data_IF_321633832336
#
_entry.id   IF_321633832336
#
_cell.length_a   1.000
_cell.length_b   1.000
_cell.length_c   1.000
_cell.angle_alpha   90.00
_cell.angle_beta   90.00
_cell.angle_gamma   90.00
#
_symmetry.space_group_name_H-M   'P 1'
#
loop_
_entity.id
_entity.type
_entity.pdbx_description
1 polymer ?
#
# COMPACT_ATOMS: atom_id res chain seq x y z
N UNK A 1 45.22 15.97 20.55
CA UNK A 1 44.33 14.95 19.92
C UNK A 1 42.74 15.85 20.13
N UNK A 2 42.00 16.45 18.94
CA UNK A 2 40.67 16.27 19.45
C UNK A 2 40.08 15.09 18.94
N UNK A 3 39.35 14.68 20.17
CA UNK A 3 38.81 13.46 19.78
C UNK A 3 36.96 14.41 18.87
N UNK A 4 36.79 14.35 17.85
CA UNK A 4 35.95 14.27 16.93
C UNK A 4 34.75 13.36 18.37
N UNK A 5 33.93 14.64 18.71
CA UNK A 5 32.74 13.98 19.40
C UNK A 5 31.37 14.02 18.26
N UNK A 6 31.40 12.65 17.74
CA UNK A 6 30.52 12.53 16.26
C UNK A 6 29.56 11.50 17.17
N UNK A 7 29.26 11.59 17.87
CA UNK A 7 27.62 11.43 18.85
C UNK A 7 26.77 12.53 18.51
N UNK A 8 26.56 12.47 16.84
CA UNK A 8 25.22 13.44 16.67
C UNK A 8 24.06 12.74 16.73
N UNK A 9 23.11 13.32 17.13
CA UNK A 9 21.58 12.71 17.40
C UNK A 9 20.92 13.69 16.90
N UNK A 10 20.23 13.55 15.22
CA UNK A 10 19.96 15.30 14.91
C UNK A 10 18.60 15.29 15.07
N UNK A 11 18.16 14.01 15.61
CA UNK A 11 16.40 14.36 15.99
C UNK A 11 16.02 13.92 17.66
N UNK A 12 17.19 14.08 18.55
CA UNK A 12 16.99 13.42 20.19
C UNK A 12 16.50 12.08 20.04
N UNK A 13 16.37 11.25 19.88
CA UNK A 13 15.61 10.25 20.05
C UNK A 13 16.38 9.23 20.94
N UNK A 14 17.69 9.24 21.17
CA UNK A 14 18.54 9.01 21.82
C UNK A 14 20.01 8.08 21.68
N UNK A 15 19.51 7.77 19.52
CA UNK A 15 20.86 6.65 18.78
C UNK A 15 21.47 8.00 17.90
N UNK A 16 22.83 7.57 17.85
CA UNK A 16 23.47 8.64 17.54
C UNK A 16 23.60 8.12 15.73
N UNK A 17 23.68 9.63 14.79
CA UNK A 17 23.32 9.57 13.46
C UNK A 17 24.04 8.46 12.73
N UNK A 18 24.88 8.19 13.40
CA UNK A 18 25.96 6.68 12.57
C UNK A 18 25.65 5.15 12.65
N UNK A 19 24.37 5.23 14.00
CA UNK A 19 23.54 4.07 14.50
C UNK A 19 22.75 4.31 13.83
N UNK A 20 21.77 4.94 13.80
CA UNK A 20 20.84 5.26 13.07
C UNK A 20 20.09 5.13 11.78
N UNK A 21 19.26 4.42 11.34
CA UNK A 21 19.04 4.40 9.65
C UNK A 21 18.33 5.60 9.81
N UNK A 22 17.30 6.15 10.51
CA UNK A 22 16.40 7.14 10.44
C UNK A 22 16.74 8.56 10.55
N UNK A 23 18.14 8.96 10.64
CA UNK A 23 18.88 10.36 11.30
C UNK A 23 18.01 11.55 11.83
N UNK A 24 16.97 11.57 10.92
CA UNK A 24 16.22 13.08 11.05
C UNK A 24 14.78 12.62 11.18
N UNK A 25 14.13 11.60 11.89
CA UNK A 25 13.09 11.27 12.43
C UNK A 25 12.91 10.07 13.59
N UNK A 26 12.75 11.14 14.57
CA UNK A 26 13.28 10.24 16.43
C UNK A 26 12.44 8.85 16.28
N UNK A 27 12.68 7.95 16.61
CA UNK A 27 11.93 6.52 16.32
C UNK A 27 12.90 5.68 18.11
N UNK A 28 12.41 4.54 17.40
CA UNK A 28 12.98 3.20 18.79
C UNK A 28 14.24 2.38 18.29
N UNK A 29 14.99 2.25 19.73
CA UNK A 29 16.00 1.55 19.73
C UNK A 29 15.93 0.06 18.76
N UNK A 30 14.55 -0.54 19.12
CA UNK A 30 14.48 -1.98 18.43
C UNK A 30 13.53 -1.74 16.68
N UNK A 31 13.85 -0.55 16.56
CA UNK A 31 13.66 0.05 14.76
C UNK A 31 14.52 0.41 14.59
N UNK A 32 15.92 0.30 15.12
CA UNK A 32 17.17 1.30 14.81
C UNK A 32 17.28 2.73 14.73
N UNK A 33 16.44 3.36 15.62
CA UNK A 33 16.34 4.78 15.31
C UNK A 33 14.93 5.14 14.39
N UNK A 34 14.24 4.19 13.87
CA UNK A 34 13.19 4.66 13.01
C UNK A 34 11.80 4.79 13.82
N UNK A 35 10.59 5.35 13.18
CA UNK A 35 9.55 5.15 13.70
C UNK A 35 9.01 3.17 13.66
N UNK A 36 8.02 3.00 14.71
CA UNK A 36 7.48 1.96 14.20
C UNK A 36 6.86 1.78 13.01
N UNK A 37 7.44 0.60 12.00
CA UNK A 37 6.83 0.27 10.74
C UNK A 37 5.15 0.36 11.46
N UNK A 38 4.43 1.16 10.23
CA UNK A 38 2.95 1.35 10.02
C UNK A 38 2.43 1.17 8.61
N UNK A 39 2.47 0.15 8.38
CA UNK A 39 1.34 -0.18 6.82
C UNK A 39 0.31 0.10 6.84
N UNK A 40 -0.58 1.09 5.82
CA UNK A 40 -1.94 0.92 5.98
C UNK A 40 -2.55 0.48 4.07
N UNK A 41 -3.41 0.20 4.09
CA UNK A 41 -4.03 0.19 2.61
C UNK A 41 -4.33 1.65 2.45
N UNK A 42 -4.51 2.13 0.96
CA UNK A 42 -4.53 3.93 1.13
C UNK A 42 -5.58 3.60 0.07
N UNK A 43 -5.57 2.51 -0.96
CA UNK A 43 -6.04 2.09 -2.14
C UNK A 43 -6.79 1.42 -3.04
N UNK A 44 -7.53 0.54 -2.66
CA UNK A 44 -8.23 -0.70 -3.27
C UNK A 44 -9.17 -0.73 -4.49
N UNK A 45 -8.85 -1.54 -5.79
CA UNK A 45 -9.52 -1.32 -6.90
C UNK A 45 -10.34 -3.25 -7.06
N UNK A 46 -11.24 -3.47 -6.69
CA UNK A 46 -12.00 -5.22 -6.88
C UNK A 46 -12.82 -4.58 -7.96
N UNK A 47 -13.02 -3.79 -8.10
CA UNK A 47 -14.33 -4.41 -9.57
C UNK A 47 -13.70 -2.59 -11.13
N UNK A 48 -12.64 -3.69 -11.33
CA UNK A 48 -12.06 -2.11 -12.34
C UNK A 48 -13.11 -2.12 -13.83
N UNK A 49 -13.13 -0.95 -14.23
CA UNK A 49 -14.04 -0.22 -15.06
C UNK A 49 -13.91 -1.34 -16.60
N UNK A 50 -14.94 -1.62 -17.25
CA UNK A 50 -15.31 -2.15 -18.16
C UNK A 50 -14.40 -1.57 -19.18
N UNK A 51 -13.63 -2.31 -20.35
CA UNK A 51 -13.28 -1.90 -21.26
C UNK A 51 -11.48 -1.11 -20.75
N UNK A 52 -10.84 -0.63 -22.26
CA UNK A 52 -9.49 -0.24 -21.81
C UNK A 52 -8.98 0.61 -20.52
N UNK A 53 -10.58 1.33 -20.56
CA UNK A 53 -10.63 2.11 -18.82
C UNK A 53 -9.90 1.41 -17.87
N UNK A 54 -9.89 0.34 -17.89
CA UNK A 54 -10.02 -0.60 -16.83
C UNK A 54 -8.59 -1.61 -16.47
N UNK A 55 -7.91 -1.29 -17.27
CA UNK A 55 -6.49 -1.94 -17.54
C UNK A 55 -5.42 -0.91 -16.79
N UNK A 56 -5.80 -1.42 -15.72
CA UNK A 56 -5.16 -0.75 -14.48
C UNK A 56 -3.66 -1.18 -14.07
N UNK A 57 -3.34 -1.97 -14.31
CA UNK A 57 -1.90 -2.94 -14.29
C UNK A 57 -1.16 -2.00 -15.93
N UNK A 58 -1.92 -1.47 -16.54
CA UNK A 58 -1.40 -0.93 -17.67
C UNK A 58 -0.75 -1.46 -18.95
N UNK A 59 -0.92 -3.14 -19.27
CA UNK A 59 -0.28 -3.79 -19.80
C UNK A 59 -0.92 -4.03 -21.33
N UNK A 60 -2.04 -2.99 -21.75
CA UNK A 60 -2.67 -3.23 -22.81
C UNK A 60 -3.89 -4.01 -23.10
N UNK A 61 -4.34 -4.69 -21.60
CA UNK A 61 -5.47 -5.88 -21.97
C UNK A 61 -6.23 -5.63 -20.68
N UNK A 62 -7.88 -5.38 -20.54
CA UNK A 62 -8.64 -5.25 -19.65
C UNK A 62 -8.53 -6.92 -19.23
N UNK A 63 -7.81 -7.24 -17.84
CA UNK A 63 -9.04 -8.32 -17.63
C UNK A 63 -9.11 -8.37 -15.89
N UNK A 64 -10.34 -8.71 -15.69
CA UNK A 64 -11.26 -8.34 -14.24
C UNK A 64 -10.51 -8.26 -13.20
N UNK A 65 -10.03 -9.85 -13.29
CA UNK A 65 -9.25 -10.02 -12.18
C UNK A 65 -7.70 -9.86 -11.83
N UNK A 66 -6.72 -9.44 -13.35
CA UNK A 66 -5.10 -9.48 -13.15
C UNK A 66 -5.41 -7.16 -13.05
N UNK A 67 -6.22 -6.91 -12.90
CA UNK A 67 -6.13 -5.09 -12.95
C UNK A 67 -6.67 -4.52 -11.72
N UNK A 68 -7.26 -5.73 -10.81
CA UNK A 68 -7.98 -5.44 -9.47
C UNK A 68 -6.25 -4.89 -8.70
N UNK A 69 -6.61 -4.28 -7.54
CA UNK A 69 -5.07 -3.77 -7.14
C UNK A 69 -5.43 -3.51 -5.67
N UNK A 70 -4.17 -3.97 -4.81
CA UNK A 70 -4.24 -3.45 -3.30
C UNK A 70 -3.09 -2.18 -3.57
N UNK A 71 -3.20 -0.91 -2.96
CA UNK A 71 -1.88 -0.40 -2.60
C UNK A 71 -1.43 -0.65 -1.10
N UNK A 72 -0.84 -0.09 -1.12
CA UNK A 72 0.12 -0.32 0.68
C UNK A 72 0.93 1.05 0.81
N UNK A 73 1.03 1.72 1.87
CA UNK A 73 1.84 2.75 2.21
C UNK A 73 2.29 2.39 3.44
N UNK A 74 3.69 2.74 4.19
CA UNK A 74 4.65 2.37 4.85
C UNK A 74 4.63 3.94 5.77
N UNK A 75 3.86 4.36 6.37
CA UNK A 75 4.29 5.43 6.94
C UNK A 75 4.70 5.04 8.45
N UNK A 76 5.96 4.48 8.80
CA UNK A 76 6.46 4.56 9.82
C UNK A 76 7.99 4.38 9.20
N UNK A 77 8.96 3.65 10.35
CA UNK A 77 10.22 3.18 9.59
C UNK A 77 10.13 2.06 8.07
N UNK A 78 10.96 2.10 7.61
CA UNK A 78 11.51 0.91 6.61
C UNK A 78 10.78 -0.50 7.55
N UNK A 79 10.30 -1.16 6.36
CA UNK A 79 9.22 -2.39 6.88
C UNK A 79 9.94 -3.14 5.86
N UNK A 80 9.86 -4.62 6.24
CA UNK A 80 10.55 -5.79 5.38
C UNK A 80 9.29 -6.48 5.53
N UNK A 81 8.35 -6.82 4.35
CA UNK A 81 7.12 -7.86 3.93
C UNK A 81 7.91 -9.37 3.78
N UNK A 82 9.36 -9.13 3.26
CA UNK A 82 9.27 -10.60 3.33
C UNK A 82 8.59 -11.74 4.36
N UNK A 83 8.38 -12.53 3.38
CA UNK A 83 7.04 -13.82 3.65
C UNK A 83 5.71 -13.04 4.21
N UNK A 84 5.79 -11.98 4.49
CA UNK A 84 4.11 -11.26 4.52
C UNK A 84 2.86 -12.20 3.59
N UNK A 85 2.01 -12.21 4.27
CA UNK A 85 0.77 -12.89 3.02
C UNK A 85 0.14 -11.90 3.12
N UNK A 86 -1.03 -12.48 1.93
CA UNK A 86 -2.23 -11.68 1.54
C UNK A 86 -3.14 -12.40 1.21
N UNK A 87 -4.13 -12.59 1.87
CA UNK A 87 -5.17 -13.23 1.66
C UNK A 87 -6.63 -12.75 1.63
N UNK A 88 -7.43 -13.13 0.20
CA UNK A 88 -9.30 -13.36 0.43
C UNK A 88 -10.14 -14.15 1.61
N UNK A 89 -11.16 -14.01 1.72
CA UNK A 89 -11.96 -14.72 2.24
C UNK A 89 -12.27 -16.61 2.21
N UNK A 90 -11.28 -16.46 0.83
CA UNK A 90 -11.15 -18.02 0.46
C UNK A 90 -10.12 -18.81 0.66
N UNK A 91 -8.62 -17.53 0.49
CA UNK A 91 -7.04 -18.28 0.70
C UNK A 91 -5.94 -17.22 0.48
N UNK A 92 -4.91 -18.12 0.49
CA UNK A 92 -3.96 -16.64 0.56
C UNK A 92 -3.93 -16.53 -1.32
N UNK A 93 -3.37 -15.08 -1.35
CA UNK A 93 -3.71 -14.73 -2.83
C UNK A 93 -2.16 -14.41 -3.33
N UNK A 94 -1.49 -13.59 -2.34
CA UNK A 94 0.05 -13.24 -1.97
C UNK A 94 0.95 -13.44 -1.28
N UNK A 95 1.95 -14.03 -1.35
CA UNK A 95 2.87 -14.24 -0.18
C UNK A 95 4.52 -13.09 -1.10
N UNK A 96 4.75 -12.19 0.16
CA UNK A 96 5.58 -10.93 -0.18
C UNK A 96 6.94 -11.92 -0.83
N UNK A 97 8.04 -11.75 -1.90
CA UNK A 97 9.36 -12.80 -2.11
C UNK A 97 10.32 -12.02 -1.12
N UNK A 98 11.16 -12.89 -0.45
CA UNK A 98 12.41 -12.71 0.00
C UNK A 98 12.85 -11.19 -0.17
N UNK A 99 13.54 -9.73 0.31
CA UNK A 99 14.10 -8.45 0.66
C UNK A 99 12.56 -7.84 -0.72
N UNK A 100 11.02 -7.78 -0.35
CA UNK A 100 10.54 -7.20 -0.32
C UNK A 100 10.25 -5.82 0.64
N UNK A 101 11.34 -4.56 0.44
CA UNK A 101 11.63 -3.85 1.37
C UNK A 101 10.74 -3.00 0.83
N UNK A 102 9.76 -2.06 1.67
CA UNK A 102 9.18 -0.44 1.71
C UNK A 102 9.74 0.42 2.31
N UNK A 103 10.48 1.60 2.13
CA UNK A 103 10.88 2.50 2.98
C UNK A 103 10.04 3.16 3.46
N UNK A 104 10.32 4.32 4.76
CA UNK A 104 9.54 4.95 5.43
C UNK A 104 8.85 6.00 4.21
N UNK A 105 7.60 6.30 4.33
CA UNK A 105 6.77 6.62 3.16
C UNK A 105 6.50 6.18 1.76
N UNK A 106 7.46 4.55 1.39
CA UNK A 106 7.14 3.96 0.19
C UNK A 106 5.89 3.65 0.21
N UNK A 107 5.78 3.05 -1.14
CA UNK A 107 4.51 2.33 -2.01
C UNK A 107 4.86 0.97 -2.32
N UNK A 108 4.04 0.51 -2.39
CA UNK A 108 3.73 -0.95 -3.19
C UNK A 108 2.47 -1.14 -3.41
N UNK A 109 2.37 -1.17 -4.71
CA UNK A 109 1.27 -1.96 -5.55
C UNK A 109 1.30 -3.14 -5.45
N UNK A 110 -0.13 -4.10 -5.20
CA UNK A 110 -0.04 -5.06 -5.78
C UNK A 110 -1.14 -5.65 -6.58
N UNK A 111 -1.20 -5.76 -8.25
CA UNK A 111 -1.87 -6.09 -8.99
C UNK A 111 -2.56 -7.65 -9.07
N UNK A 112 -3.22 -7.97 -9.17
CA UNK A 112 -4.18 -9.21 -9.22
C UNK A 112 -3.38 -10.23 -10.47
N UNK A 113 -2.70 -10.11 -11.27
CA UNK A 113 -2.15 -10.28 -12.05
C UNK A 113 -1.42 -9.45 -13.20
N UNK A 114 -1.40 -10.30 -14.72
CA UNK A 114 -0.99 -9.49 -16.07
C UNK A 114 0.45 -9.32 -15.78
N UNK A 115 1.19 -8.64 -16.90
CA UNK A 115 2.56 -7.97 -16.81
C UNK A 115 2.26 -6.20 -16.42
N UNK A 116 2.18 -5.47 -15.67
CA UNK A 116 2.22 -4.43 -15.01
C UNK A 116 3.43 -3.44 -15.90
N UNK A 117 2.75 -2.50 -16.66
CA UNK A 117 4.02 -1.51 -17.94
C UNK A 117 3.44 -0.53 -17.50
N UNK A 118 2.79 0.27 -16.68
CA UNK A 118 1.97 1.66 -16.44
C UNK A 118 2.84 2.41 -15.72
N UNK A 119 2.66 3.80 -15.04
CA UNK A 119 3.78 4.40 -14.39
C UNK A 119 2.58 4.76 -13.08
N UNK A 120 3.89 4.09 -12.40
CA UNK A 120 3.01 4.15 -10.77
C UNK A 120 4.02 4.91 -9.81
N UNK A 121 4.28 5.88 -10.35
CA UNK A 121 5.08 6.47 -9.29
C UNK A 121 5.97 6.61 -9.23
N UNK A 122 6.45 6.27 -7.41
CA UNK A 122 7.94 5.25 -7.56
C UNK A 122 7.70 4.25 -6.68
N UNK A 123 6.54 3.64 -7.21
CA UNK A 123 6.00 2.22 -5.87
C UNK A 123 6.73 1.14 -6.68
N UNK A 124 6.66 0.09 -5.44
CA UNK A 124 7.29 -0.87 -5.63
C UNK A 124 6.11 -1.85 -6.35
N UNK A 125 6.16 -2.42 -7.51
CA UNK A 125 5.05 -3.18 -8.11
C UNK A 125 5.24 -4.60 -7.98
N UNK A 126 4.07 -5.29 -7.81
CA UNK A 126 4.29 -6.64 -7.72
C UNK A 126 2.56 -7.09 -8.22
N UNK A 127 3.03 -8.36 -8.98
CA UNK A 127 1.16 -9.41 -9.18
C UNK A 127 1.23 -10.55 -7.91
N UNK A 128 -0.16 -10.51 -7.85
CA UNK A 128 -0.23 -12.11 -6.59
C UNK A 128 0.31 -13.17 -7.00
N UNK A 129 0.93 -13.80 -6.50
CA UNK A 129 1.40 -15.22 -6.45
C UNK A 129 0.33 -16.24 -7.18
N UNK A 130 -0.91 -16.10 -6.72
CA UNK A 130 -1.98 -17.28 -7.07
C UNK A 130 -2.36 -16.47 -8.37
N UNK A 131 -1.70 -15.41 -9.03
CA UNK A 131 -2.22 -15.26 -10.29
C UNK A 131 -3.60 -13.97 -10.47
N UNK A 132 -4.07 -13.67 -9.08
CA UNK A 132 -5.42 -12.71 -9.28
C UNK A 132 -5.73 -13.11 -7.74
N UNK A 133 -6.19 -11.51 -7.34
CA UNK A 133 -6.64 -11.42 -5.82
C UNK A 133 -7.74 -11.96 -5.98
N UNK A 134 -8.64 -11.80 -6.88
CA UNK A 134 -9.85 -12.20 -6.86
C UNK A 134 -10.85 -11.62 -5.65
N UNK A 135 -11.17 -10.62 -5.26
CA UNK A 135 -11.84 -9.86 -4.36
C UNK A 135 -12.92 -9.96 -5.33
N UNK A 136 -14.02 -9.92 -3.80
CA UNK A 136 -15.43 -10.63 -4.82
C UNK A 136 -15.95 -8.85 -4.40
N UNK A 137 -16.85 -8.53 -5.51
CA UNK A 137 -17.35 -7.09 -5.47
C UNK A 137 -18.80 -6.50 -4.63
N UNK A 138 -19.31 -8.04 -4.33
CA UNK A 138 -20.48 -7.89 -3.79
C UNK A 138 -20.52 -8.54 -1.88
N UNK A 139 -18.86 -8.58 -1.29
CA UNK A 139 -18.22 -8.64 -0.14
C UNK A 139 -17.58 -9.71 0.06
N UNK A 140 -15.88 -9.01 0.09
CA UNK A 140 -14.89 -9.97 0.72
C UNK A 140 -13.99 -9.24 2.02
N UNK A 141 -13.17 -10.29 2.57
CA UNK A 141 -12.43 -9.80 3.27
C UNK A 141 -11.17 -9.41 3.24
N UNK A 142 -10.08 -8.69 3.18
CA UNK A 142 -8.67 -8.61 2.64
C UNK A 142 -8.18 -8.60 4.19
N UNK A 143 -7.36 -9.98 4.44
CA UNK A 143 -6.54 -10.04 5.84
C UNK A 143 -4.96 -9.88 5.15
N UNK A 144 -4.33 -9.29 5.70
CA UNK A 144 -2.48 -9.12 5.33
C UNK A 144 -1.99 -9.95 7.14
N UNK A 145 -1.40 -10.94 6.50
CA UNK A 145 -0.59 -11.30 8.06
C UNK A 145 0.74 -11.31 7.61
N UNK A 146 1.72 -11.33 8.81
CA UNK A 146 2.85 -11.21 8.89
C UNK A 146 3.54 -12.83 8.51
N UNK A 147 5.01 -12.73 8.96
CA UNK A 147 5.63 -14.13 8.56
C UNK A 147 5.73 -14.95 9.78
N UNK A 148 4.89 -14.61 11.01
CA UNK A 148 4.85 -15.32 12.11
C UNK A 148 3.20 -15.78 11.75
N UNK A 149 2.26 -15.12 11.14
CA UNK A 149 1.03 -15.95 10.48
C UNK A 149 -0.31 -14.80 11.37
N UNK A 150 0.79 -13.47 12.47
CA UNK A 150 -0.25 -12.75 12.98
C UNK A 150 -1.04 -11.78 12.11
N UNK A 151 -1.93 -11.48 11.79
CA UNK A 151 -2.75 -10.57 11.41
C UNK A 151 -2.19 -8.92 11.92
N UNK A 152 -1.59 -8.23 10.37
CA UNK A 152 -1.46 -6.56 10.40
C UNK A 152 -2.14 -5.91 10.13
N UNK A 153 -3.49 -6.02 9.11
CA UNK A 153 -3.72 -5.31 8.56
C UNK A 153 -5.43 -6.32 7.81
N UNK A 154 -6.06 -5.63 8.11
CA UNK A 154 -7.98 -5.70 7.50
C UNK A 154 -8.49 -4.86 6.62
N UNK A 155 -8.83 -5.27 5.75
CA UNK A 155 -10.24 -4.39 4.74
C UNK A 155 -11.03 -5.28 4.21
N UNK A 156 -12.65 -4.72 4.78
CA UNK A 156 -13.32 -5.05 4.25
C UNK A 156 -14.73 -4.39 3.16
N UNK A 157 -14.32 -5.33 1.83
CA UNK A 157 -15.02 -4.94 0.82
C UNK A 157 -16.80 -4.68 0.98
N UNK A 158 -17.34 -5.23 1.66
CA UNK A 158 -18.67 -5.71 1.87
C UNK A 158 -19.36 -4.51 2.32
N UNK A 159 -18.98 -3.29 3.35
CA UNK A 159 -19.72 -1.76 3.01
C UNK A 159 -19.52 -0.77 1.78
N UNK A 160 -18.64 -1.00 0.65
CA UNK A 160 -18.17 -0.57 -0.20
C UNK A 160 -18.54 -1.11 -1.27
N UNK A 161 -19.48 -2.66 -1.24
CA UNK A 161 -20.16 -3.07 -2.39
C UNK A 161 -21.16 -2.83 -2.99
N UNK A 162 -20.74 -2.24 -4.22
CA UNK A 162 -21.88 -1.23 -5.10
C UNK A 162 -21.45 -1.85 -6.47
N UNK A 163 -20.31 -2.57 -6.99
CA UNK A 163 -20.05 -2.15 -8.29
C UNK A 163 -19.30 -0.71 -8.86
N UNK A 164 -18.68 -0.51 -8.43
CA UNK A 164 -18.26 1.19 -8.70
C UNK A 164 -17.94 1.28 -10.16
N UNK A 165 -16.83 0.61 -10.54
CA UNK A 165 -16.33 0.30 -11.69
C UNK A 165 -15.17 1.49 -11.21
N UNK A 166 -14.87 1.57 -10.21
CA UNK A 166 -13.66 2.09 -9.95
C UNK A 166 -13.13 2.02 -8.38
N UNK A 167 -12.04 2.47 -8.40
CA UNK A 167 -11.22 2.15 -6.99
C UNK A 167 -12.25 2.94 -5.52
N UNK A 168 -11.81 2.51 -4.73
CA UNK A 168 -11.93 3.05 -3.10
C UNK A 168 -10.65 3.39 -3.00
N UNK A 169 -10.08 4.71 -2.12
CA UNK A 169 -9.58 5.35 -1.55
C UNK A 169 -9.50 6.23 -0.40
N UNK A 170 -8.26 6.36 0.47
CA UNK A 170 -8.50 7.12 1.75
C UNK A 170 -8.28 8.76 1.31
N UNK A 171 -9.85 9.58 1.72
CA UNK A 171 -9.66 10.72 1.05
C UNK A 171 -9.44 11.66 2.70
N UNK A 172 -8.55 12.86 2.81
CA UNK A 172 -7.51 12.64 1.96
C UNK A 172 -6.52 11.46 1.86
N UNK A 173 -5.66 11.30 1.11
CA UNK A 173 -4.44 10.42 0.42
C UNK A 173 -3.75 10.28 2.50
N UNK A 174 -3.62 8.91 3.07
CA UNK A 174 -3.04 8.37 4.09
C UNK A 174 -3.86 8.77 5.36
N UNK A 175 -5.46 9.42 4.73
CA UNK A 175 -5.84 9.36 6.23
C UNK A 175 -6.04 8.66 7.10
N UNK A 176 -5.79 8.51 8.69
CA UNK A 176 -5.73 7.69 9.43
C UNK A 176 -6.56 7.87 10.49
N UNK A 177 -7.84 8.67 10.53
CA UNK A 177 -8.67 8.85 11.32
C UNK A 177 -9.04 8.04 11.53
N UNK A 178 -9.94 7.22 13.35
CA UNK A 178 -10.64 6.25 13.22
C UNK A 178 -11.97 6.26 12.77
N UNK A 179 -12.10 4.94 12.17
CA UNK A 179 -13.43 4.61 11.48
C UNK A 179 -13.25 3.06 10.90
N UNK A 180 -14.51 2.65 10.24
CA UNK A 180 -14.52 1.53 9.74
C UNK A 180 -14.57 1.68 7.96
N UNK A 181 -13.69 0.57 7.24
CA UNK A 181 -13.53 1.12 5.73
C UNK A 181 -14.84 1.96 5.29
N UNK A 182 -15.81 1.52 5.32
CA UNK A 182 -17.27 2.33 4.98
C UNK A 182 -17.27 3.67 4.82
N UNK A 183 -16.46 4.26 6.09
CA UNK A 183 -16.61 5.40 5.88
C UNK A 183 -14.81 6.34 5.96
N UNK A 184 -13.88 5.61 5.63
CA UNK A 184 -12.61 5.95 5.30
C UNK A 184 -12.70 6.15 4.11
N UNK A 185 -13.19 4.93 3.08
CA UNK A 185 -12.88 4.74 1.71
C UNK A 185 -13.78 5.73 0.75
N UNK A 186 -13.48 6.32 -0.17
CA UNK A 186 -14.44 7.31 -0.80
C UNK A 186 -13.96 6.53 -2.57
N UNK A 187 -15.34 6.40 -3.36
CA UNK A 187 -14.90 6.18 -4.85
C UNK A 187 -13.92 7.61 -5.12
N UNK A 188 -13.09 7.28 -6.29
CA UNK A 188 -11.88 7.52 -6.41
C UNK A 188 -12.23 8.90 -7.41
N UNK A 189 -13.42 8.74 -8.48
CA UNK A 189 -13.70 9.48 -9.90
C UNK A 189 -14.70 10.52 -8.84
N UNK A 190 -15.25 10.36 -8.08
CA UNK A 190 -16.22 11.98 -7.27
C UNK A 190 -15.21 12.63 -6.41
N UNK A 191 -14.38 12.11 -6.17
CA UNK A 191 -13.33 13.47 -5.67
C UNK A 191 -12.60 14.03 -6.14
N UNK A 192 -12.71 15.27 -6.50
CA UNK A 192 -12.35 16.59 -6.88
C UNK A 192 -10.88 16.43 -8.07
N UNK A 193 -10.06 16.48 -7.00
CA UNK A 193 -8.59 15.92 -7.12
C UNK A 193 -8.19 15.02 -8.24
N UNK A 194 -8.99 14.14 -8.16
CA UNK A 194 -9.10 12.76 -8.95
C UNK A 194 -8.78 13.37 -10.69
N UNK A 195 -10.15 14.00 -10.94
CA UNK A 195 -10.38 15.19 -12.50
C UNK A 195 -11.12 14.17 -13.25
N UNK A 196 -11.61 13.02 -12.14
CA UNK A 196 -12.16 12.06 -13.04
C UNK A 196 -11.59 10.78 -13.20
N UNK A 197 -10.48 10.30 -12.98
CA UNK A 197 -9.75 9.46 -13.05
C UNK A 197 -10.61 8.15 -11.84
N UNK A 198 -10.41 7.23 -12.29
CA UNK A 198 -11.15 5.77 -11.89
C UNK A 198 -10.19 4.84 -10.92
N UNK A 199 -8.96 5.68 -10.72
CA UNK A 199 -7.99 4.96 -9.69
C UNK A 199 -6.82 5.81 -10.10
N UNK A 200 -5.81 5.35 -9.16
CA UNK A 200 -4.23 6.18 -9.28
C UNK A 200 -2.87 5.38 -7.84
N UNK A 201 -3.29 4.03 -9.30
CA UNK A 201 -2.26 2.83 -8.45
C UNK A 201 -0.43 3.58 -8.17
N UNK A 202 -0.02 3.71 -7.05
CA UNK A 202 1.21 3.78 -6.94
C UNK A 202 1.60 5.61 -6.99
N UNK A 203 0.52 6.56 -7.13
CA UNK A 203 0.45 7.36 -6.79
C UNK A 203 -1.05 8.08 -5.86
N UNK A 204 -0.33 9.67 -5.52
CA UNK A 204 -1.50 10.26 -4.97
C UNK A 204 -3.15 10.15 -6.10
N UNK A 205 -4.04 11.13 -5.42
CA UNK A 205 -5.45 11.00 -5.76
C UNK A 205 -5.56 12.08 -7.09
N UNK A 206 -4.26 13.08 -6.91
CA UNK A 206 -4.05 14.43 -7.70
C UNK A 206 -2.88 13.77 -8.75
N UNK A 207 -3.17 12.19 -8.93
CA UNK A 207 -1.50 11.79 -9.63
C UNK A 207 -0.43 12.36 -9.48
N UNK A 208 0.01 13.19 -8.11
CA UNK A 208 1.18 13.19 -7.96
C UNK A 208 1.94 11.59 -7.01
N UNK A 209 3.34 11.85 -7.43
CA UNK A 209 4.18 10.64 -6.43
C UNK A 209 3.84 11.26 -5.29
N UNK A 210 3.63 9.88 -3.92
CA UNK A 210 4.01 9.81 -2.37
C UNK A 210 5.92 10.30 -2.44
N UNK A 211 5.43 10.73 -1.50
CA UNK A 211 7.49 10.76 -1.51
C UNK A 211 8.47 10.05 -1.80
#
# INVERSE_FOLDING_TARGET
>A
ISILDDDSDSDGDGINDSDDDCPNEAGLPEYNGCSQPFLIINEVLYDPPSGIEGDANGDGTREAQEDEFIEFVNLGGTLDLSGYSVHDNAQERHVFPQGTIIPSGGVLVLFGGGNPTGTFGNAIVQTASAGILNMNNSGDFVTVYNSNGEVVLTFDVEPLSNNPDESYTRYPDLNLEPGDDGILFYQHAGIGEALGAFYSPGTKIDGTNFN
#
